data_IF_795277324945
#
_entry.id   IF_795277324945
#
_cell.length_a   1.000
_cell.length_b   1.000
_cell.length_c   1.000
_cell.angle_alpha   90.00
_cell.angle_beta   90.00
_cell.angle_gamma   90.00
#
_symmetry.space_group_name_H-M   'P 1'
#
loop_
_entity.id
_entity.type
_entity.pdbx_description
1 polymer ?
#
# COMPACT_ATOMS: atom_id res chain seq x y z
N UNK A 1 -30.78 -10.32 6.65
CA UNK A 1 -29.85 -9.99 7.32
C UNK A 1 -28.39 -9.81 6.74
N UNK A 2 -27.53 -9.00 6.12
CA UNK A 2 -27.52 -7.57 6.04
C UNK A 2 -27.73 -6.93 4.53
N UNK A 3 -28.14 -5.96 4.23
CA UNK A 3 -27.71 -4.23 4.78
C UNK A 3 -26.77 -3.76 3.49
N UNK A 4 -27.29 -3.22 2.47
CA UNK A 4 -27.12 -1.87 1.56
C UNK A 4 -26.34 -1.75 0.59
N UNK A 5 -26.67 -1.17 -0.48
CA UNK A 5 -27.39 -0.26 -0.44
C UNK A 5 -26.38 0.94 -0.52
N UNK A 6 -25.80 1.95 -1.64
CA UNK A 6 -24.81 2.60 -1.90
C UNK A 6 -24.99 3.17 -3.32
N UNK A 7 -26.30 3.95 -2.90
CA UNK A 7 -26.30 5.41 -3.79
C UNK A 7 -25.20 5.64 -4.61
N UNK A 8 -24.82 6.07 -5.91
CA UNK A 8 -24.39 7.31 -6.78
C UNK A 8 -24.63 8.39 -6.28
N UNK A 9 -24.06 8.83 -5.71
CA UNK A 9 -24.49 10.67 -5.40
C UNK A 9 -22.66 11.14 -4.65
N UNK A 10 -22.34 12.20 -5.48
CA UNK A 10 -21.34 12.98 -4.99
C UNK A 10 -21.20 13.55 -4.09
N UNK A 11 -19.98 13.19 -3.17
CA UNK A 11 -20.04 14.25 -1.65
C UNK A 11 -18.78 13.40 -0.89
N UNK A 12 -18.13 12.89 -1.21
CA UNK A 12 -17.29 11.79 -0.91
C UNK A 12 -16.40 12.98 0.08
N UNK A 13 -16.24 12.28 1.50
CA UNK A 13 -15.18 13.62 2.06
C UNK A 13 -13.90 12.86 2.50
N UNK A 14 -12.93 13.19 2.53
CA UNK A 14 -11.48 12.96 2.68
C UNK A 14 -11.25 11.50 3.18
N UNK A 15 -12.05 11.29 4.56
CA UNK A 15 -12.23 10.54 5.42
C UNK A 15 -13.14 9.35 5.19
N UNK A 16 -14.11 9.40 4.10
CA UNK A 16 -14.97 8.66 3.96
C UNK A 16 -14.11 7.76 2.93
N UNK A 17 -13.08 8.61 1.97
CA UNK A 17 -12.93 7.76 1.07
C UNK A 17 -11.61 6.40 1.49
N UNK A 18 -11.16 7.57 3.00
CA UNK A 18 -10.07 6.54 3.60
C UNK A 18 -10.97 5.29 4.58
N UNK A 19 -11.89 5.81 4.90
CA UNK A 19 -12.80 4.47 5.69
C UNK A 19 -13.43 2.96 4.57
N UNK A 20 -13.69 3.97 3.44
CA UNK A 20 -14.04 2.61 2.28
C UNK A 20 -12.66 2.03 1.76
N UNK A 21 -11.57 2.60 1.46
CA UNK A 21 -10.13 1.93 1.22
C UNK A 21 -10.31 0.98 2.28
N UNK A 22 -10.34 1.34 3.80
CA UNK A 22 -9.72 0.26 4.71
C UNK A 22 -10.71 -0.16 4.90
N UNK A 23 -12.04 -0.44 5.02
CA UNK A 23 -13.16 -1.73 4.82
C UNK A 23 -12.87 -2.56 3.43
N UNK A 24 -12.35 -2.09 2.77
CA UNK A 24 -12.23 -2.59 1.55
C UNK A 24 -11.01 -4.33 1.54
N UNK A 25 -9.99 -3.22 1.92
CA UNK A 25 -8.55 -4.06 2.29
C UNK A 25 -8.85 -5.23 3.65
N UNK A 26 -9.56 -4.91 4.44
CA UNK A 26 -9.93 -5.75 5.60
C UNK A 26 -10.63 -6.76 5.26
N UNK A 27 -11.96 -6.41 4.24
CA UNK A 27 -12.94 -7.16 3.79
C UNK A 27 -11.27 -8.45 3.01
N UNK A 28 -10.55 -7.94 1.92
CA UNK A 28 -9.83 -8.68 1.53
C UNK A 28 -9.11 -9.77 2.21
N UNK A 29 -8.75 -9.32 3.15
CA UNK A 29 -7.54 -9.54 4.10
C UNK A 29 -8.55 -11.04 4.58
N UNK A 30 -9.39 -10.75 5.36
CA UNK A 30 -11.07 -11.78 5.34
C UNK A 30 -11.04 -12.71 4.91
N UNK A 31 -11.08 -12.93 3.71
CA UNK A 31 -11.34 -13.69 2.64
C UNK A 31 -11.68 -13.23 0.93
N UNK A 32 -11.66 -12.08 1.34
CA UNK A 32 -12.29 -11.12 -0.32
C UNK A 32 -11.55 -11.41 -1.54
N UNK A 33 -12.19 -11.26 -2.67
CA UNK A 33 -11.54 -11.64 -4.05
C UNK A 33 -11.00 -10.38 -4.88
N UNK A 34 -9.69 -10.38 -5.26
CA UNK A 34 -8.67 -9.74 -5.88
C UNK A 34 -9.29 -8.88 -6.91
N UNK A 35 -10.25 -9.46 -7.45
CA UNK A 35 -11.21 -8.57 -8.75
C UNK A 35 -11.88 -8.19 -8.72
N UNK A 36 -12.75 -7.99 -7.08
CA UNK A 36 -13.32 -7.31 -6.44
C UNK A 36 -13.03 -6.35 -5.93
N UNK A 37 -11.92 -6.37 -5.45
CA UNK A 37 -11.14 -5.08 -4.72
C UNK A 37 -10.44 -4.11 -5.49
N UNK A 38 -10.23 -4.63 -6.84
CA UNK A 38 -9.72 -3.99 -7.88
C UNK A 38 -10.44 -3.21 -8.36
N UNK A 39 -12.22 -4.02 -8.48
CA UNK A 39 -13.34 -3.00 -8.93
C UNK A 39 -13.42 -1.99 -8.25
N UNK A 40 -13.74 -2.35 -6.86
CA UNK A 40 -13.95 -1.09 -5.94
C UNK A 40 -12.95 -0.29 -5.80
N UNK A 41 -11.66 -0.41 -6.12
CA UNK A 41 -10.82 0.87 -6.33
C UNK A 41 -11.07 1.57 -7.39
N UNK A 42 -11.23 1.03 -8.61
CA UNK A 42 -12.01 1.45 -9.95
C UNK A 42 -13.36 2.52 -9.67
N UNK A 43 -14.31 2.08 -8.96
CA UNK A 43 -15.55 2.32 -8.70
C UNK A 43 -15.41 3.89 -7.98
N UNK A 44 -14.02 3.54 -6.50
CA UNK A 44 -13.67 4.78 -6.15
C UNK A 44 -13.91 6.31 -7.14
N UNK A 45 -13.49 6.45 -8.13
CA UNK A 45 -13.42 7.25 -8.88
C UNK A 45 -12.15 8.33 -8.24
N UNK A 46 -11.25 8.16 -7.47
CA UNK A 46 -10.46 8.89 -6.89
C UNK A 46 -9.10 8.84 -7.16
N UNK A 47 -8.63 8.43 -8.30
CA UNK A 47 -7.01 8.50 -8.50
C UNK A 47 -6.38 8.90 -7.65
N UNK A 48 -6.40 9.99 -7.37
CA UNK A 48 -5.53 11.39 -6.05
C UNK A 48 -5.50 10.53 -5.04
N UNK A 49 -6.30 9.45 -4.97
CA UNK A 49 -6.24 8.70 -3.46
C UNK A 49 -5.44 7.17 -3.39
N UNK A 50 -4.94 6.79 -4.71
CA UNK A 50 -4.44 5.25 -4.85
C UNK A 50 -3.48 5.44 -4.13
N UNK A 51 -2.46 6.25 -4.08
CA UNK A 51 -1.67 6.22 -3.04
C UNK A 51 -1.47 5.64 -1.41
N UNK A 52 -3.07 5.74 -1.17
CA UNK A 52 -3.78 5.55 0.12
C UNK A 52 -4.24 4.09 0.13
N UNK A 53 -4.17 3.50 -0.63
CA UNK A 53 -4.25 2.04 -1.47
C UNK A 53 -2.81 1.33 -0.34
N UNK A 54 -1.53 1.92 -1.50
CA UNK A 54 -0.46 1.07 -1.82
C UNK A 54 -0.15 1.49 -0.25
N UNK A 55 -0.47 2.52 0.66
CA UNK A 55 0.46 2.69 2.16
C UNK A 55 -0.37 1.86 2.85
N UNK A 56 -1.79 1.83 3.03
CA UNK A 56 -2.73 1.11 3.93
C UNK A 56 -2.15 -0.62 3.83
N UNK A 57 -2.49 -1.10 2.53
CA UNK A 57 -2.14 -2.50 1.70
C UNK A 57 -0.33 -2.70 2.49
N UNK A 58 0.30 -1.81 2.36
CA UNK A 58 1.69 -2.46 2.99
C UNK A 58 1.94 -2.28 4.52
N UNK A 59 1.34 -1.15 5.25
CA UNK A 59 0.81 -1.59 6.45
C UNK A 59 0.20 -2.76 6.78
N UNK A 60 -0.41 -2.91 6.49
CA UNK A 60 -1.49 -4.32 6.91
C UNK A 60 -0.16 -5.53 6.24
N UNK A 61 0.44 -5.60 5.44
CA UNK A 61 1.73 -6.46 4.97
C UNK A 61 2.41 -6.79 6.02
N UNK A 62 2.94 -5.17 6.89
CA UNK A 62 4.12 -5.49 7.47
C UNK A 62 3.59 -6.25 9.00
N UNK A 63 1.99 -5.79 9.51
CA UNK A 63 1.01 -6.40 10.67
C UNK A 63 1.50 -7.20 10.79
N UNK A 64 0.30 -7.70 9.33
CA UNK A 64 0.29 -9.20 9.58
C UNK A 64 0.57 -10.37 8.17
N UNK A 65 1.73 -10.08 7.94
CA UNK A 65 2.44 -10.81 6.96
C UNK A 65 1.77 -11.28 5.83
N UNK A 66 0.36 -10.46 5.55
CA UNK A 66 -0.36 -11.58 4.32
C UNK A 66 -0.35 -10.95 2.94
N UNK A 67 0.48 -11.85 2.55
CA UNK A 67 1.00 -11.68 0.96
C UNK A 67 -0.24 -11.61 -0.30
N UNK A 68 -1.17 -11.71 0.45
CA UNK A 68 -2.41 -11.56 -0.65
C UNK A 68 -2.40 -9.93 -0.86
N UNK A 69 -2.05 -9.37 -0.17
CA UNK A 69 -2.40 -8.17 -0.24
C UNK A 69 -1.11 -7.07 -1.24
N UNK A 70 0.14 -8.16 -1.41
CA UNK A 70 1.04 -7.97 -2.52
C UNK A 70 0.37 -8.22 -3.59
N UNK A 71 -0.39 -9.85 -3.82
CA UNK A 71 -0.90 -9.67 -5.04
C UNK A 71 -2.18 -8.35 -5.30
N UNK A 72 -2.87 -7.94 -4.94
CA UNK A 72 -3.58 -7.19 -4.68
C UNK A 72 -2.83 -6.00 -5.26
N UNK A 73 -2.09 -5.50 -4.94
CA UNK A 73 -1.18 -4.48 -5.19
C UNK A 73 -0.05 -4.77 -6.95
N UNK A 74 0.03 -5.88 -7.06
CA UNK A 74 0.22 -6.60 -8.62
C UNK A 74 -0.86 -6.16 -9.28
N UNK A 75 -1.84 -7.10 -8.87
CA UNK A 75 -3.25 -6.77 -9.62
C UNK A 75 -3.67 -5.45 -10.45
N UNK A 76 -3.63 -4.59 -9.35
CA UNK A 76 -3.82 -3.12 -9.48
C UNK A 76 -3.04 -2.28 -10.76
N UNK A 77 -1.47 -2.62 -10.75
CA UNK A 77 -0.51 -2.17 -11.09
C UNK A 77 -0.48 -2.70 -12.69
N UNK A 78 -1.23 -4.27 -12.43
CA UNK A 78 -1.01 -4.62 -14.05
C UNK A 78 -2.20 -4.08 -14.66
N UNK A 79 -3.59 -3.93 -13.66
CA UNK A 79 -4.35 -3.22 -14.33
C UNK A 79 -4.59 -1.65 -14.51
N UNK A 80 -3.34 -1.13 -14.75
CA UNK A 80 -3.03 -0.09 -14.55
C UNK A 80 -3.81 1.17 -14.01
N UNK A 81 -4.45 0.99 -12.88
CA UNK A 81 -5.40 1.42 -11.83
C UNK A 81 -4.33 2.21 -10.46
N UNK A 82 -3.16 1.79 -10.66
CA UNK A 82 -1.99 2.37 -9.51
C UNK A 82 -0.64 2.32 -10.70
N UNK A 83 -0.41 3.61 -10.96
CA UNK A 83 1.04 3.73 -11.52
C UNK A 83 2.10 3.75 -10.95
N UNK A 84 3.24 3.63 -11.65
CA UNK A 84 4.62 3.93 -10.81
C UNK A 84 4.75 4.67 -9.85
N UNK A 85 4.34 6.14 -10.45
CA UNK A 85 4.34 7.63 -9.64
C UNK A 85 3.11 6.81 -8.55
N UNK A 86 2.24 6.85 -8.44
CA UNK A 86 1.50 6.50 -7.13
C UNK A 86 2.38 5.40 -6.39
N UNK A 87 2.32 4.42 -6.32
CA UNK A 87 3.31 3.70 -5.75
C UNK A 87 4.53 4.40 -4.99
N UNK A 88 5.45 4.64 -6.12
CA UNK A 88 6.61 5.51 -5.08
C UNK A 88 5.73 6.30 -4.07
N UNK A 89 5.01 7.37 -4.32
CA UNK A 89 4.21 8.21 -3.10
C UNK A 89 3.72 7.19 -2.25
N UNK A 90 2.84 6.40 -2.48
CA UNK A 90 2.84 4.77 -1.20
C UNK A 90 3.95 4.68 -0.57
N UNK A 91 4.80 3.90 -0.92
CA UNK A 91 6.10 3.81 -0.54
C UNK A 91 6.84 4.54 0.28
N UNK A 92 7.03 5.92 -0.30
CA UNK A 92 7.40 6.90 0.86
C UNK A 92 6.30 7.39 1.57
N UNK A 93 5.17 7.65 1.48
CA UNK A 93 4.33 8.04 2.98
C UNK A 93 4.27 6.16 3.93
N UNK A 94 4.55 5.22 3.70
CA UNK A 94 5.02 4.49 4.74
C UNK A 94 6.51 4.38 5.25
N UNK A 95 7.59 4.88 4.38
CA UNK A 95 8.56 5.53 4.70
C UNK A 95 8.56 6.53 5.81
N UNK A 96 7.31 7.59 5.87
CA UNK A 96 7.50 8.50 6.58
C UNK A 96 6.79 8.25 7.93
N UNK A 97 5.87 7.05 7.54
CA UNK A 97 5.42 6.63 9.12
C UNK A 97 5.56 5.23 9.85
N UNK A 98 6.98 4.76 9.10
CA UNK A 98 8.00 3.84 9.38
C UNK A 98 8.27 3.54 10.95
N UNK A 99 8.65 4.59 11.24
CA UNK A 99 9.37 5.03 12.74
C UNK A 99 7.81 4.48 13.47
N UNK A 100 6.41 5.28 13.72
CA UNK A 100 5.27 4.78 14.35
C UNK A 100 5.36 3.25 14.60
N UNK A 101 5.11 3.04 12.88
CA UNK A 101 5.11 1.36 12.65
C UNK A 101 5.90 0.46 12.98
N UNK A 102 7.23 0.71 13.71
CA UNK A 102 8.31 0.26 14.45
C UNK A 102 7.96 0.25 15.50
N UNK A 103 7.05 1.14 16.19
CA UNK A 103 6.51 1.33 17.62
C UNK A 103 5.84 0.22 18.25
N UNK A 104 4.71 -0.83 17.22
CA UNK A 104 4.13 -1.48 16.67
C UNK A 104 4.65 -3.06 16.61
N UNK A 105 5.57 -2.36 15.44
CA UNK A 105 5.65 -3.84 14.77
C UNK A 105 7.56 -3.86 14.68
N UNK A 106 8.23 -4.52 16.02
CA UNK A 106 9.93 -3.75 15.54
C UNK A 106 10.57 -4.50 14.41
N UNK A 107 10.04 -5.59 13.71
CA UNK A 107 10.98 -5.95 12.17
C UNK A 107 10.06 -5.03 11.23
N UNK A 108 9.24 -3.69 11.67
CA UNK A 108 8.23 -2.89 10.33
C UNK A 108 10.07 -3.06 9.45
N UNK A 109 11.08 -1.84 10.06
CA UNK A 109 11.96 -1.49 9.16
C UNK A 109 12.79 -2.28 8.21
N UNK A 110 12.94 -3.70 8.73
CA UNK A 110 13.40 -4.96 8.40
C UNK A 110 12.63 -5.17 7.05
N UNK A 111 10.98 -5.68 7.23
CA UNK A 111 10.21 -6.11 6.54
C UNK A 111 9.87 -4.86 5.12
N UNK A 112 10.02 -3.44 5.32
CA UNK A 112 9.69 -2.75 4.87
C UNK A 112 10.65 -2.34 3.52
N UNK A 113 12.27 -2.29 3.84
CA UNK A 113 13.43 -2.68 3.05
C UNK A 113 13.15 -4.01 2.36
N UNK A 114 12.73 -5.51 2.71
CA UNK A 114 12.53 -6.35 1.75
C UNK A 114 11.35 -5.95 0.51
N UNK A 115 10.05 -5.58 1.19
CA UNK A 115 9.46 -4.87 0.34
C UNK A 115 9.87 -4.43 -0.92
N UNK A 116 10.18 -2.99 -0.52
CA UNK A 116 11.40 -1.95 -1.55
C UNK A 116 12.03 -3.08 -2.68
N UNK A 117 12.93 -3.69 -2.13
CA UNK A 117 13.66 -4.77 -2.77
C UNK A 117 13.11 -5.27 -4.02
N UNK A 118 11.84 -6.08 -3.59
CA UNK A 118 10.81 -6.61 -4.42
C UNK A 118 9.64 -5.58 -5.24
N UNK A 119 9.67 -4.73 -4.91
CA UNK A 119 8.89 -3.63 -5.41
C UNK A 119 9.53 -3.11 -7.03
N UNK A 120 11.02 -2.98 -6.41
CA UNK A 120 12.10 -2.85 -7.60
C UNK A 120 12.51 -3.68 -9.01
N UNK A 121 12.45 -4.61 -8.45
CA UNK A 121 12.13 -6.14 -9.48
C UNK A 121 11.04 -6.30 -9.74
N UNK A 122 9.75 -6.00 -9.52
CA UNK A 122 8.62 -5.88 -9.91
C UNK A 122 8.39 -4.92 -10.81
N UNK A 123 9.26 -3.73 -10.80
CA UNK A 123 9.45 -2.38 -11.28
C UNK A 123 8.69 -1.35 -11.11
N UNK A 124 7.51 -1.84 -9.79
CA UNK A 124 7.29 -0.67 -9.42
C UNK A 124 7.43 0.45 -8.66
N UNK A 125 8.98 -0.03 -8.63
CA UNK A 125 9.93 1.72 -8.12
C UNK A 125 10.87 1.62 -8.69
N UNK A 126 11.61 2.69 -8.70
CA UNK A 126 12.58 2.99 -9.76
C UNK A 126 13.98 2.58 -8.96
N UNK A 127 15.13 1.68 -9.65
CA UNK A 127 16.47 1.29 -9.13
C UNK A 127 16.76 2.59 -8.09
N UNK A 128 16.51 3.94 -8.20
CA UNK A 128 16.84 5.14 -7.71
C UNK A 128 16.61 5.14 -6.23
N UNK A 129 15.13 4.71 -5.92
CA UNK A 129 14.24 4.56 -4.97
C UNK A 129 15.06 4.26 -3.50
N UNK A 130 15.67 5.04 -2.79
CA UNK A 130 15.99 5.77 -1.94
C UNK A 130 15.40 5.01 -0.39
N UNK A 131 15.87 4.25 -0.01
CA UNK A 131 14.66 3.98 1.59
C UNK A 131 15.77 4.90 2.81
N UNK A 132 15.09 6.29 2.04
CA UNK A 132 16.10 7.49 3.07
C UNK A 132 15.79 8.03 4.46
N UNK A 133 15.81 6.84 5.21
CA UNK A 133 15.24 6.82 6.91
C UNK A 133 16.36 5.48 7.22
N UNK A 134 17.17 4.48 6.64
CA UNK A 134 17.58 3.01 7.32
C UNK A 134 18.81 3.22 6.92
N UNK A 135 19.51 3.56 6.33
CA UNK A 135 20.97 3.30 6.00
C UNK A 135 21.59 4.56 5.17
N UNK A 136 22.40 5.43 5.99
CA UNK A 136 23.81 6.10 6.04
C UNK A 136 24.93 4.99 7.49
N UNK A 137 24.82 3.66 7.43
CA UNK A 137 25.51 3.20 8.35
C UNK A 137 25.66 1.58 8.18
N UNK A 138 26.43 1.23 6.65
CA UNK A 138 26.90 0.02 6.56
C UNK A 138 28.10 0.43 5.14
N UNK A 139 29.43 1.19 6.10
CA UNK A 139 31.00 0.18 5.84
C UNK A 139 31.12 0.98 3.89
N UNK A 140 32.19 1.61 4.10
CA UNK A 140 33.10 1.95 3.26
C UNK A 140 34.03 2.52 4.07
N UNK A 141 34.67 1.96 5.26
CA UNK A 141 36.38 1.90 5.88
C UNK A 141 36.93 0.77 5.12
N UNK A 142 37.55 0.73 4.34
CA UNK A 142 38.58 -0.18 4.06
C UNK A 142 39.35 0.64 3.41
N UNK A 143 40.75 0.54 3.27
CA UNK A 143 42.11 1.36 2.99
C UNK A 143 42.08 2.52 1.54
#
# INVERSE_FOLDING_TARGET
MLGGGGSCKNGWTIEDVKDKIGKLLEEFEAGGDTREACRCIKELGMPFFHHEVVKKSLVILMENKNERLWRLLRQCFDMQLITMNQMTKGFNRVAESLDDLALDVPDAKKQYKNYVERAKTEGWLDTSFGINGLEQSLENGHR
#
